data_IF_153069830545
#
_entry.id   IF_153069830545
#
_cell.length_a   1.000
_cell.length_b   1.000
_cell.length_c   1.000
_cell.angle_alpha   90.00
_cell.angle_beta   90.00
_cell.angle_gamma   90.00
#
_symmetry.space_group_name_H-M   'P 1'
#
loop_
_entity.id
_entity.type
_entity.pdbx_description
1 polymer ?
#
# COMPACT_ATOMS: atom_id res chain seq x y z
N UNK A 1 25.85 16.13 -40.36
CA UNK A 1 25.14 16.98 -39.60
C UNK A 1 23.69 16.49 -39.00
N UNK A 2 22.92 15.72 -39.56
CA UNK A 2 21.54 15.51 -39.32
C UNK A 2 21.62 13.81 -38.41
N UNK A 3 22.92 12.96 -38.27
CA UNK A 3 23.33 11.95 -37.71
C UNK A 3 24.29 12.78 -36.30
N UNK A 4 24.34 13.27 -36.07
CA UNK A 4 24.45 14.60 -34.81
C UNK A 4 23.72 14.86 -33.98
N UNK A 5 22.34 15.51 -34.79
CA UNK A 5 21.57 16.17 -33.78
C UNK A 5 20.89 14.54 -33.28
N UNK A 6 20.81 13.75 -34.43
CA UNK A 6 20.27 12.58 -33.43
C UNK A 6 20.30 11.72 -32.56
N UNK A 7 22.11 11.95 -31.93
CA UNK A 7 22.65 11.41 -30.97
C UNK A 7 22.68 12.44 -30.16
N UNK A 8 22.43 13.52 -30.38
CA UNK A 8 22.29 14.23 -28.91
C UNK A 8 20.80 14.54 -28.60
N UNK A 9 19.76 14.00 -29.17
CA UNK A 9 18.23 14.52 -28.75
C UNK A 9 18.02 13.15 -27.67
N UNK A 10 19.06 11.78 -28.26
CA UNK A 10 19.02 10.51 -27.68
C UNK A 10 19.56 10.82 -26.16
N UNK A 11 20.69 11.49 -26.06
CA UNK A 11 21.01 11.81 -24.63
C UNK A 11 20.54 12.60 -23.81
N UNK A 12 19.84 13.45 -24.18
CA UNK A 12 19.41 14.05 -23.19
C UNK A 12 17.86 13.81 -22.88
N UNK A 13 17.06 12.26 -23.22
CA UNK A 13 16.36 11.75 -22.74
C UNK A 13 16.41 10.98 -21.25
N UNK A 14 17.69 10.70 -21.41
CA UNK A 14 17.93 9.83 -20.00
C UNK A 14 18.35 10.54 -18.91
N UNK A 15 18.56 11.71 -19.25
CA UNK A 15 18.73 12.84 -17.47
C UNK A 15 18.06 12.84 -17.44
N UNK A 16 16.47 12.35 -17.26
CA UNK A 16 15.23 13.14 -16.74
C UNK A 16 14.65 11.68 -15.69
N UNK A 17 15.26 11.04 -15.65
CA UNK A 17 14.70 9.75 -15.19
C UNK A 17 14.88 9.94 -13.44
N UNK A 18 14.46 11.24 -12.34
CA UNK A 18 14.38 11.15 -11.20
C UNK A 18 13.90 10.00 -10.74
N UNK A 19 14.52 9.53 -9.67
CA UNK A 19 14.29 8.23 -8.79
C UNK A 19 12.87 8.81 -8.36
N UNK A 20 12.02 7.61 -8.52
CA UNK A 20 10.92 7.69 -7.86
C UNK A 20 10.92 7.57 -6.64
N UNK A 21 10.86 8.25 -5.47
CA UNK A 21 11.24 7.65 -4.04
C UNK A 21 10.08 7.15 -3.82
N UNK A 22 10.10 6.03 -3.09
CA UNK A 22 9.19 5.84 -2.20
C UNK A 22 8.08 6.10 -1.32
N UNK A 23 7.40 6.81 -1.26
CA UNK A 23 6.82 7.41 0.04
C UNK A 23 6.67 6.52 1.13
N UNK A 24 6.81 6.66 2.10
CA UNK A 24 6.56 6.25 3.53
C UNK A 24 5.63 6.86 4.39
N UNK A 25 4.84 5.42 4.86
CA UNK A 25 3.84 6.21 5.53
C UNK A 25 4.22 6.22 7.20
N UNK A 26 3.93 7.60 7.48
CA UNK A 26 4.21 8.06 8.63
C UNK A 26 2.98 7.80 9.96
N UNK A 27 3.62 6.82 10.88
CA UNK A 27 2.84 6.70 12.33
C UNK A 27 2.65 7.78 13.11
N UNK A 28 1.35 7.79 13.09
CA UNK A 28 0.47 9.32 13.48
C UNK A 28 0.72 8.79 15.35
N UNK A 29 -0.44 7.39 15.34
CA UNK A 29 -0.33 7.27 16.59
C UNK A 29 -0.55 5.55 16.72
N UNK A 30 -1.25 5.38 17.83
CA UNK A 30 -1.80 4.02 18.25
C UNK A 30 -3.07 3.50 19.29
N UNK A 31 -4.09 2.73 19.07
CA UNK A 31 -5.25 2.95 20.10
C UNK A 31 -5.54 1.22 19.83
N UNK A 32 -5.17 1.29 21.40
CA UNK A 32 -5.44 -0.57 21.29
C UNK A 32 -4.60 -1.38 20.52
N UNK A 33 -5.42 -2.28 19.14
CA UNK A 33 -4.75 -3.24 18.41
C UNK A 33 -4.02 -2.45 17.05
N UNK A 34 -4.47 -1.18 17.27
CA UNK A 34 -4.34 -0.21 15.54
C UNK A 34 -3.62 1.09 15.52
N UNK A 35 -3.04 1.08 15.18
CA UNK A 35 -2.04 1.95 14.14
C UNK A 35 -2.53 2.73 13.29
N UNK A 36 -2.42 4.48 13.78
CA UNK A 36 -2.76 5.10 12.67
C UNK A 36 -1.45 5.52 12.04
N UNK A 37 -1.85 5.80 10.55
CA UNK A 37 -0.83 6.05 9.59
C UNK A 37 -1.52 7.41 8.85
N UNK A 38 -0.42 7.75 7.81
CA UNK A 38 -0.54 9.12 6.80
C UNK A 38 0.66 8.88 5.47
N UNK A 39 0.03 9.28 4.43
CA UNK A 39 1.24 9.55 3.37
C UNK A 39 1.00 10.53 2.85
N UNK A 40 1.01 11.42 2.29
CA UNK A 40 0.92 12.12 1.32
C UNK A 40 0.86 11.22 -0.10
N UNK A 41 -0.74 11.74 -0.66
CA UNK A 41 -0.66 11.23 -2.19
C UNK A 41 -0.74 12.28 -3.33
N UNK A 42 -0.66 12.16 -4.56
CA UNK A 42 -1.30 13.08 -5.73
C UNK A 42 -2.37 14.00 -5.11
N UNK A 43 -3.40 13.28 -4.85
CA UNK A 43 -4.34 13.37 -4.55
C UNK A 43 -4.95 14.71 -2.99
N UNK A 44 -4.15 14.28 -2.44
CA UNK A 44 -4.10 14.50 -0.88
C UNK A 44 -3.35 13.95 0.51
N UNK A 45 -3.35 14.21 1.10
CA UNK A 45 -3.32 13.36 2.14
C UNK A 45 -3.86 12.16 2.72
N UNK A 46 -3.55 10.96 2.28
CA UNK A 46 -4.10 9.54 2.61
C UNK A 46 -3.95 9.55 4.13
N UNK A 47 -4.89 9.35 5.38
CA UNK A 47 -5.13 8.52 6.23
C UNK A 47 -5.30 7.18 6.18
N UNK A 48 -5.37 6.06 6.97
CA UNK A 48 -5.58 5.04 7.11
C UNK A 48 -4.75 4.72 8.55
N UNK A 49 -5.79 3.39 9.25
CA UNK A 49 -5.64 2.61 10.34
C UNK A 49 -5.46 1.22 9.93
N UNK A 50 -4.35 0.64 10.81
CA UNK A 50 -3.94 -0.99 10.43
C UNK A 50 -4.00 -1.42 11.73
N UNK A 51 -3.83 -2.32 11.44
CA UNK A 51 -3.59 -3.48 12.86
C UNK A 51 -3.11 -5.07 11.98
N UNK A 52 -2.70 -5.63 12.69
CA UNK A 52 -1.84 -7.62 12.38
C UNK A 52 -2.99 -8.24 13.39
N UNK A 53 -3.29 -9.23 12.84
CA UNK A 53 -3.81 -10.53 13.67
C UNK A 53 -3.18 -10.56 15.15
N UNK A 54 -4.87 -10.19 15.56
CA UNK A 54 -4.31 -10.42 17.55
C UNK A 54 -4.43 -11.54 17.93
N UNK A 55 -5.08 -12.78 17.20
CA UNK A 55 -5.23 -14.38 17.07
C UNK A 55 -4.79 -14.74 15.84
N UNK A 56 -3.94 -16.34 15.86
CA UNK A 56 -3.98 -16.91 14.46
C UNK A 56 -3.91 -18.41 14.86
N UNK A 57 -5.09 -18.96 13.57
CA UNK A 57 -5.41 -20.28 14.16
C UNK A 57 -5.60 -20.63 13.03
N UNK A 58 -5.18 -22.69 12.76
CA UNK A 58 -4.31 -23.13 14.29
C UNK A 58 -2.89 -22.64 13.98
N UNK A 59 -2.55 -22.32 15.28
CA UNK A 59 -0.80 -21.99 15.87
C UNK A 59 0.26 -22.92 15.37
N UNK A 60 -0.16 -24.19 14.91
CA UNK A 60 0.75 -24.59 14.25
C UNK A 60 1.43 -24.48 12.62
N UNK A 61 0.55 -23.51 12.19
CA UNK A 61 0.75 -23.00 10.72
C UNK A 61 1.98 -21.52 10.76
N UNK A 62 2.48 -20.98 10.04
CA UNK A 62 2.87 -20.21 9.63
C UNK A 62 2.02 -19.39 8.84
N UNK A 63 1.53 -18.16 9.54
CA UNK A 63 0.42 -17.38 8.70
C UNK A 63 1.22 -16.34 7.87
N UNK A 64 2.65 -16.10 8.06
CA UNK A 64 3.40 -15.08 7.39
C UNK A 64 3.01 -13.75 7.64
N UNK A 65 3.18 -12.72 7.26
CA UNK A 65 3.01 -11.20 7.76
C UNK A 65 1.78 -10.92 7.22
N UNK A 66 0.37 -10.46 7.75
CA UNK A 66 -0.52 -10.51 7.49
C UNK A 66 -1.02 -8.99 8.12
N UNK A 67 -1.77 -8.26 7.22
CA UNK A 67 -2.25 -6.75 7.78
C UNK A 67 -3.84 -6.78 6.98
N UNK A 68 -4.54 -6.25 8.32
CA UNK A 68 -5.76 -5.29 7.80
C UNK A 68 -6.02 -4.29 8.01
N UNK A 69 -6.13 -3.34 6.99
CA UNK A 69 -6.23 -2.01 7.26
C UNK A 69 -7.74 -1.09 6.79
N UNK A 70 -8.03 -0.07 7.07
CA UNK A 70 -9.05 0.64 6.89
C UNK A 70 -8.67 1.90 6.41
N UNK A 71 -9.19 2.91 5.09
CA UNK A 71 -8.39 3.77 4.53
C UNK A 71 -9.71 4.53 4.25
N UNK A 72 -9.26 5.94 4.21
CA UNK A 72 -9.92 6.93 3.41
C UNK A 72 -9.41 7.44 2.22
N UNK A 73 -9.95 7.20 1.12
CA UNK A 73 -8.67 8.18 0.57
C UNK A 73 -9.80 9.48 -0.36
N UNK A 74 -9.08 10.93 -0.39
CA UNK A 74 -9.52 12.27 -0.70
C UNK A 74 -9.94 11.71 -1.94
N UNK A 75 -11.65 12.15 -1.88
CA UNK A 75 -12.08 12.38 -3.44
C UNK A 75 -12.80 11.27 -4.34
N UNK A 76 -12.74 10.27 -3.42
CA UNK A 76 -13.94 9.09 -3.51
C UNK A 76 -14.83 8.77 -2.97
N UNK A 77 -15.39 8.57 -3.49
CA UNK A 77 -17.08 8.41 -3.02
C UNK A 77 -17.41 7.11 -2.15
N UNK A 78 -16.20 7.05 -1.45
CA UNK A 78 -16.31 5.27 -0.50
C UNK A 78 -15.21 6.22 0.62
N UNK A 79 -16.44 6.22 1.42
CA UNK A 79 -15.71 6.37 3.40
C UNK A 79 -14.84 5.44 3.92
N UNK A 80 -14.64 4.28 3.78
CA UNK A 80 -14.17 3.34 4.62
C UNK A 80 -14.14 2.06 3.42
N UNK A 81 -12.46 1.81 2.94
CA UNK A 81 -12.29 0.68 2.30
C UNK A 81 -11.33 -0.13 3.28
N UNK A 82 -12.11 -1.00 3.40
CA UNK A 82 -11.45 -2.34 4.32
C UNK A 82 -10.58 -3.16 2.94
N UNK A 83 -8.95 -3.76 3.65
CA UNK A 83 -8.49 -4.03 2.61
C UNK A 83 -7.35 -5.28 3.73
N UNK A 84 -7.20 -5.97 3.36
CA UNK A 84 -6.51 -7.81 3.68
C UNK A 84 -5.44 -8.00 2.79
N UNK A 85 -4.18 -8.03 3.19
CA UNK A 85 -3.13 -8.46 2.91
C UNK A 85 -2.35 -9.86 3.40
N UNK A 86 -2.57 -10.50 2.57
CA UNK A 86 -1.96 -11.79 3.02
C UNK A 86 -0.64 -11.90 3.07
N UNK A 87 0.36 -12.95 4.02
CA UNK A 87 1.65 -13.02 3.84
C UNK A 87 2.09 -14.20 2.74
N UNK A 88 0.76 -14.64 2.23
CA UNK A 88 1.10 -15.79 1.34
C UNK A 88 -0.40 -15.80 0.08
N UNK A 89 0.06 -16.61 -1.15
CA UNK A 89 -0.87 -16.68 -1.98
C UNK A 89 -2.17 -17.94 -1.31
N UNK A 90 -3.21 -17.21 -2.05
CA UNK A 90 -4.42 -18.20 -1.70
C UNK A 90 -4.83 -19.11 -2.27
N UNK A 91 -5.27 -20.17 -2.10
CA UNK A 91 -5.70 -21.01 -2.68
C UNK A 91 -6.30 -20.82 -4.28
N UNK A 92 -6.63 -21.30 -5.26
CA UNK A 92 -7.00 -20.93 -6.22
C UNK A 92 -8.76 -21.24 -5.87
N UNK A 93 -9.44 -20.20 -6.52
CA UNK A 93 -10.80 -20.24 -6.23
C UNK A 93 -11.24 -20.25 -5.25
N UNK A 94 -10.07 -19.82 -4.02
CA UNK A 94 -10.68 -19.62 -2.77
C UNK A 94 -11.49 -18.23 -2.49
N UNK A 95 -11.89 -17.98 -1.11
CA UNK A 95 -12.62 -16.41 -1.22
C UNK A 95 -12.13 -15.92 0.02
N UNK A 96 -11.83 -14.90 0.66
CA UNK A 96 -11.45 -14.69 2.34
C UNK A 96 -13.28 -13.91 2.48
N UNK A 97 -13.44 -14.23 3.77
CA UNK A 97 -14.55 -13.76 4.39
C UNK A 97 -13.87 -13.13 5.50
N UNK A 98 -14.90 -11.96 5.44
CA UNK A 98 -15.29 -10.72 6.79
C UNK A 98 -15.98 -11.04 7.32
N UNK A 99 -16.05 -11.37 8.67
CA UNK A 99 -17.45 -11.44 9.77
C UNK A 99 -16.95 -9.86 10.51
N UNK A 100 -18.48 -9.25 10.98
CA UNK A 100 -18.27 -8.41 11.82
C UNK A 100 -19.45 -8.57 12.96
N UNK A 101 -19.01 -8.77 14.15
CA UNK A 101 -19.89 -9.16 15.22
C UNK A 101 -21.09 -7.89 16.20
#
# INVERSE_FOLDING_TARGET
MRGLIATISSLVMVAMTAPALAQSATKIGQHNAWGTYSYQASGGKVCYVLTVPTDKQPPTLDHGDMFFFVSQRPGQQVSYEPQFIAGYNFQENSKATVTID
#
